data_IF_325147188624
#
_entry.id   IF_325147188624
#
_cell.length_a   1.000
_cell.length_b   1.000
_cell.length_c   1.000
_cell.angle_alpha   90.00
_cell.angle_beta   90.00
_cell.angle_gamma   90.00
#
_symmetry.space_group_name_H-M   'P 1'
#
loop_
_entity.id
_entity.type
_entity.pdbx_description
1 polymer ?
#
# COMPACT_ATOMS: atom_id res chain seq x y z
N UNK A 1 -2.38 -2.21 6.54
CA UNK A 1 -1.83 -0.49 6.40
C UNK A 1 0.13 -1.30 5.78
N UNK A 2 0.30 0.16 4.68
CA UNK A 2 0.82 0.68 3.90
C UNK A 2 2.57 0.49 4.80
N UNK A 3 3.24 0.04 4.02
CA UNK A 3 4.65 0.05 4.83
C UNK A 3 5.40 1.04 4.28
N UNK A 4 5.78 1.81 5.32
CA UNK A 4 5.98 3.53 4.94
C UNK A 4 7.52 4.14 5.23
N UNK A 5 7.97 2.82 6.60
CA UNK A 5 9.43 3.08 7.45
C UNK A 5 10.21 2.26 7.11
N UNK A 6 10.42 1.44 6.40
CA UNK A 6 11.08 0.41 5.75
C UNK A 6 10.79 0.54 4.72
N UNK A 7 11.89 -0.04 3.79
CA UNK A 7 11.80 -0.58 2.04
C UNK A 7 11.16 -1.93 1.90
N UNK A 8 10.19 -1.95 1.32
CA UNK A 8 9.69 -3.42 1.21
C UNK A 8 10.46 -4.34 0.44
N UNK A 9 11.61 -4.71 -0.06
CA UNK A 9 12.81 -5.54 -0.94
C UNK A 9 13.87 -5.52 0.54
N UNK A 10 14.80 -4.49 0.51
CA UNK A 10 15.79 -4.89 1.27
C UNK A 10 15.39 -4.67 2.88
N UNK A 11 14.34 -3.97 3.30
CA UNK A 11 13.81 -3.71 5.24
C UNK A 11 14.58 -3.01 5.53
N UNK A 12 15.81 -1.59 4.84
CA UNK A 12 16.21 -1.00 5.37
C UNK A 12 15.31 0.13 5.43
N UNK A 13 15.48 1.17 6.82
CA UNK A 13 14.89 2.34 6.86
C UNK A 13 15.14 3.39 5.37
N UNK A 14 13.63 3.54 5.00
CA UNK A 14 13.75 4.80 4.08
C UNK A 14 13.86 6.36 4.07
N UNK A 15 15.25 6.52 3.68
CA UNK A 15 15.67 8.06 3.70
C UNK A 15 15.07 8.81 3.13
N UNK A 16 15.11 10.16 3.90
CA UNK A 16 14.81 11.82 2.81
C UNK A 16 15.01 12.05 1.71
N UNK A 17 15.11 10.74 0.90
CA UNK A 17 15.27 11.04 -0.69
C UNK A 17 13.99 10.72 -1.45
N UNK A 18 14.48 10.85 -2.93
CA UNK A 18 13.60 10.24 -3.41
C UNK A 18 13.54 8.82 -3.43
N UNK A 19 12.22 8.37 -3.00
CA UNK A 19 11.98 6.47 -2.39
C UNK A 19 10.77 6.55 -3.80
N UNK A 20 10.69 5.17 -3.82
CA UNK A 20 9.38 4.49 -4.84
C UNK A 20 8.02 3.99 -4.11
N UNK A 21 7.17 4.26 -4.88
CA UNK A 21 5.45 3.57 -4.09
C UNK A 21 5.17 2.51 -4.88
N UNK A 22 5.14 1.66 -4.42
CA UNK A 22 4.48 0.52 -4.99
C UNK A 22 2.97 0.93 -4.34
N UNK A 23 1.84 1.06 -5.17
CA UNK A 23 0.15 0.73 -4.78
C UNK A 23 -0.31 -0.49 -4.48
N UNK A 24 0.12 -1.70 -5.22
CA UNK A 24 -0.52 -2.76 -5.41
C UNK A 24 0.33 -3.64 -4.06
N UNK A 25 1.31 -3.96 -4.28
CA UNK A 25 2.27 -4.07 -2.77
C UNK A 25 1.57 -3.34 -1.06
N UNK A 26 1.65 -2.14 -1.41
CA UNK A 26 1.19 -1.16 -0.36
C UNK A 26 2.39 -1.04 0.44
N UNK A 27 3.43 -0.26 -0.73
CA UNK A 27 4.23 0.08 0.72
C UNK A 27 5.74 1.02 -0.46
N UNK A 28 6.53 1.32 0.39
CA UNK A 28 7.66 1.73 -0.53
C UNK A 28 9.05 1.02 -0.95
N UNK A 29 9.87 1.57 -1.32
CA UNK A 29 11.11 0.95 -1.99
C UNK A 29 12.15 2.09 -1.90
N UNK A 30 13.04 1.70 -1.25
CA UNK A 30 14.45 2.67 -1.36
C UNK A 30 14.68 2.76 -2.62
N UNK A 31 15.78 4.00 -3.16
CA UNK A 31 16.40 3.93 -4.42
C UNK A 31 16.68 2.75 -5.41
N UNK A 32 17.69 2.16 -4.72
CA UNK A 32 17.95 1.18 -5.19
C UNK A 32 17.28 -0.39 -5.12
N UNK A 33 16.63 -0.43 -5.02
CA UNK A 33 15.61 -1.45 -5.05
C UNK A 33 14.64 -1.01 -5.99
N UNK A 34 13.90 -0.02 -6.01
CA UNK A 34 12.78 1.08 -6.85
C UNK A 34 13.53 1.44 -8.02
N UNK A 35 14.56 1.75 -8.30
CA UNK A 35 15.16 2.19 -9.48
C UNK A 35 15.27 1.30 -10.68
N UNK A 36 14.70 0.06 -10.93
CA UNK A 36 14.84 -0.92 -11.84
C UNK A 36 13.27 -1.50 -11.48
N UNK A 37 12.16 -1.37 -11.01
CA UNK A 37 10.83 -1.99 -11.17
C UNK A 37 10.36 -0.56 -11.97
N UNK A 38 9.55 -1.35 -12.84
CA UNK A 38 8.39 -0.13 -13.66
C UNK A 38 7.18 -0.39 -13.17
N UNK A 39 6.80 -1.25 -11.88
CA UNK A 39 5.16 -1.15 -11.47
C UNK A 39 5.68 -0.20 -10.24
N UNK A 40 6.21 0.21 -9.89
CA UNK A 40 6.67 1.48 -9.14
C UNK A 40 6.67 3.15 -9.52
N UNK A 41 6.07 3.98 -8.66
CA UNK A 41 6.38 5.27 -9.03
C UNK A 41 7.09 5.80 -8.10
N UNK A 42 8.15 7.04 -8.43
CA UNK A 42 8.75 8.47 -7.87
C UNK A 42 7.23 8.64 -6.26
N UNK A 43 8.06 8.95 -6.12
CA UNK A 43 7.67 9.74 -3.92
C UNK A 43 8.75 10.27 -3.53
N UNK A 44 8.53 11.34 -3.44
CA UNK A 44 8.93 12.71 -3.04
C UNK A 44 9.39 12.73 -1.40
N UNK A 45 10.45 12.71 -0.66
CA UNK A 45 10.65 13.10 0.77
C UNK A 45 9.37 13.79 1.56
N UNK A 46 9.27 14.90 0.74
CA UNK A 46 7.70 15.99 1.42
C UNK A 46 6.61 14.69 1.53
N UNK A 47 6.27 14.10 0.57
CA UNK A 47 4.90 13.36 0.38
C UNK A 47 4.73 12.70 1.63
N UNK A 48 6.44 11.52 1.43
CA UNK A 48 6.51 10.50 2.37
C UNK A 48 6.28 10.66 3.78
N UNK A 49 6.73 11.83 3.92
CA UNK A 49 6.96 12.37 5.63
C UNK A 49 5.61 12.64 5.85
N UNK A 50 4.38 13.21 5.03
CA UNK A 50 3.28 13.62 5.74
C UNK A 50 2.79 12.16 5.61
N UNK A 51 2.47 11.37 4.41
CA UNK A 51 2.34 9.69 4.58
C UNK A 51 2.60 9.32 6.38
N UNK A 52 3.66 9.09 6.66
CA UNK A 52 4.54 8.63 7.68
C UNK A 52 3.55 9.33 8.90
N UNK A 53 3.64 10.45 8.91
CA UNK A 53 2.92 11.14 9.99
C UNK A 53 1.43 11.45 10.34
N UNK A 54 1.13 10.77 8.92
CA UNK A 54 -0.78 10.27 9.16
C UNK A 54 -1.18 9.21 8.89
N UNK A 55 -0.07 8.32 9.00
CA UNK A 55 0.00 6.90 9.21
C UNK A 55 0.43 6.66 11.33
N UNK A 56 1.54 7.35 11.66
CA UNK A 56 2.17 7.42 12.81
C UNK A 56 1.11 8.14 14.24
N UNK A 57 0.17 9.23 13.95
CA UNK A 57 -0.32 10.35 14.96
C UNK A 57 -1.88 10.07 14.99
N UNK A 58 -2.28 10.30 16.10
CA UNK A 58 -3.63 10.76 16.33
C UNK A 58 -4.26 11.58 15.58
N UNK A 59 -5.59 11.36 15.29
CA UNK A 59 -6.54 12.51 14.52
C UNK A 59 -6.26 14.29 15.05
N UNK A 60 -6.15 14.42 16.24
CA UNK A 60 -5.65 15.54 16.87
C UNK A 60 -4.49 16.54 16.34
N UNK A 61 -3.51 15.56 16.59
CA UNK A 61 -2.41 16.10 15.89
C UNK A 61 -2.30 16.09 14.23
N UNK A 62 -2.84 15.18 13.71
CA UNK A 62 -2.89 15.13 12.29
C UNK A 62 -3.98 16.50 12.22
N UNK A 63 -5.40 16.98 12.70
CA UNK A 63 -6.13 18.75 12.36
C UNK A 63 -5.15 19.70 11.84
N UNK A 64 -4.61 19.60 12.90
CA UNK A 64 -3.52 20.96 13.08
C UNK A 64 -2.02 21.18 12.24
N UNK A 65 -1.99 20.26 11.66
CA UNK A 65 -0.75 20.70 10.68
C UNK A 65 -0.97 21.13 9.44
N UNK A 66 -0.09 22.12 9.23
CA UNK A 66 -0.51 22.83 7.69
C UNK A 66 0.48 22.35 6.95
N UNK A 67 0.25 21.75 5.55
CA UNK A 67 1.29 21.02 4.69
C UNK A 67 0.57 21.90 3.79
N UNK A 68 1.98 22.14 2.76
CA UNK A 68 1.80 23.11 1.60
C UNK A 68 0.93 22.41 0.46
N UNK A 69 -0.15 23.67 -0.24
CA UNK A 69 -1.00 22.75 -1.12
C UNK A 69 -0.32 21.72 -1.99
N UNK A 70 0.70 22.19 -2.88
CA UNK A 70 1.36 21.00 -3.82
C UNK A 70 1.32 19.70 -3.52
N UNK A 71 1.89 19.06 -2.16
CA UNK A 71 2.38 18.20 -1.24
C UNK A 71 1.15 17.81 -0.86
N UNK A 72 0.05 18.64 -0.01
CA UNK A 72 -1.10 17.76 0.27
C UNK A 72 -1.94 17.21 -1.57
N UNK A 73 -1.74 18.03 -2.31
CA UNK A 73 -2.88 17.06 -3.69
C UNK A 73 -2.00 15.72 -4.09
N UNK A 74 -0.61 15.91 -3.65
CA UNK A 74 0.58 14.78 -4.07
C UNK A 74 -0.13 13.28 -3.41
N UNK A 75 -0.40 13.45 -2.33
CA UNK A 75 -0.42 13.01 -1.09
C UNK A 75 -2.06 12.49 -1.34
N UNK A 76 -2.98 13.40 -1.60
CA UNK A 76 -4.02 12.98 -1.84
C UNK A 76 -4.36 12.26 -3.44
N UNK A 77 -3.88 12.00 -4.14
CA UNK A 77 -4.10 11.90 -5.01
C UNK A 77 -3.71 10.51 -5.47
N UNK A 78 -1.98 9.98 -4.86
CA UNK A 78 -1.76 8.88 -4.21
C UNK A 78 -2.76 7.68 -3.31
N UNK A 79 -3.10 8.80 -2.27
CA UNK A 79 -4.16 7.50 -1.65
C UNK A 79 -5.49 7.27 -2.09
N UNK A 80 -5.63 8.35 -3.18
CA UNK A 80 -7.02 7.92 -4.27
C UNK A 80 -6.83 6.67 -4.49
N UNK A 81 -5.58 6.71 -5.31
CA UNK A 81 -5.33 5.79 -5.93
C UNK A 81 -5.27 4.50 -5.56
N UNK A 82 -4.28 4.39 -4.20
CA UNK A 82 -4.46 3.31 -3.55
C UNK A 82 -6.02 2.71 -2.50
N UNK A 83 -7.04 3.56 -2.56
CA UNK A 83 -7.88 3.04 -1.97
C UNK A 83 -8.20 2.52 -2.80
N UNK A 84 -8.23 2.81 -4.29
CA UNK A 84 -8.68 2.26 -5.63
C UNK A 84 -8.43 0.22 -5.49
N UNK A 85 -6.69 0.67 -6.09
CA UNK A 85 -6.20 -0.83 -5.57
C UNK A 85 -6.51 -1.71 -3.97
N UNK A 86 -6.60 -1.20 -3.40
CA UNK A 86 -7.17 -2.29 -2.42
C UNK A 86 -8.53 -2.30 -2.29
N UNK A 87 -9.26 -1.49 -2.68
CA UNK A 87 -11.06 -1.83 -2.69
C UNK A 87 -11.05 -2.89 -3.85
N UNK A 88 -10.52 -2.62 -5.04
CA UNK A 88 -10.50 -3.30 -6.17
C UNK A 88 -10.11 -4.65 -5.68
N UNK A 89 -8.79 -4.93 -4.97
CA UNK A 89 -8.49 -6.32 -4.53
C UNK A 89 -9.33 -6.83 -3.13
N UNK A 90 -9.80 -6.15 -2.32
CA UNK A 90 -11.01 -6.72 -1.24
C UNK A 90 -11.84 -7.40 -2.21
N UNK A 91 -12.70 -7.02 -3.15
CA UNK A 91 -13.77 -7.69 -4.13
C UNK A 91 -13.65 -8.47 -4.89
N UNK A 92 -12.44 -8.33 -4.86
CA UNK A 92 -12.00 -9.48 -5.76
C UNK A 92 -11.70 -10.92 -4.87
N UNK A 93 -11.22 -10.43 -3.53
CA UNK A 93 -10.75 -11.59 -2.76
C UNK A 93 -12.46 -12.37 -2.30
N UNK A 94 -13.29 -11.26 -2.24
CA UNK A 94 -14.83 -11.76 -1.44
C UNK A 94 -16.00 -12.57 -2.29
N UNK A 95 -15.74 -11.81 -4.09
CA UNK A 95 -16.12 -12.57 -4.62
C UNK A 95 -15.18 -14.21 -4.97
N UNK A 96 -14.34 -14.55 -5.20
CA UNK A 96 -13.64 -15.27 -4.88
C UNK A 96 -14.22 -16.33 -4.03
N UNK A 97 -14.25 -16.13 -2.57
CA UNK A 97 -14.91 -16.55 -1.43
C UNK A 97 -15.54 -17.09 -1.22
N UNK A 98 -16.94 -16.13 -2.28
CA UNK A 98 -18.00 -16.90 -2.54
C UNK A 98 -18.48 -17.78 -3.35
N UNK A 99 -17.60 -18.18 -4.54
CA UNK A 99 -17.37 -18.91 -4.96
C UNK A 99 -17.21 -20.07 -4.66
N UNK A 100 -16.13 -20.05 -3.82
CA UNK A 100 -15.87 -21.17 -3.52
C UNK A 100 -17.09 -21.85 -2.26
N UNK A 101 -17.40 -20.76 -1.91
CA UNK A 101 -18.62 -21.31 -0.84
C UNK A 101 -19.52 -21.66 -1.42
N UNK A 102 -19.87 -21.75 -2.48
CA UNK A 102 -21.29 -22.37 -3.78
C UNK A 102 -20.84 -23.29 -4.16
N UNK A 103 -19.43 -23.85 -4.22
CA UNK A 103 -19.15 -24.92 -5.41
C UNK A 103 -19.46 -25.98 -4.26
N UNK A 104 -19.88 -26.54 -4.83
CA UNK A 104 -20.37 -28.02 -3.67
C UNK A 104 -19.48 -28.88 -3.25
N UNK A 105 -19.22 -29.59 -2.04
CA UNK A 105 -17.76 -30.23 -1.59
C UNK A 105 -18.07 -31.27 -2.87
N UNK A 106 -16.98 -31.79 -3.45
CA UNK A 106 -16.62 -32.61 -4.27
C UNK A 106 -16.70 -33.68 -3.73
N UNK A 107 -17.10 -34.94 -4.15
CA UNK A 107 -17.04 -35.97 -3.25
C UNK A 107 -15.99 -36.25 -1.89
N UNK A 108 -15.62 -36.46 -1.00
CA UNK A 108 -14.87 -36.91 0.31
C UNK A 108 -14.21 -38.03 -0.64
N UNK A 109 -12.76 -38.19 -0.64
CA UNK A 109 -12.57 -39.33 -1.35
C UNK A 109 -11.98 -39.98 -0.08
N UNK A 110 -12.65 -40.91 0.41
CA UNK A 110 -12.36 -41.59 1.15
C UNK A 110 -10.66 -42.96 0.95
N UNK A 111 -9.75 -42.42 2.06
CA UNK A 111 -8.56 -42.91 1.60
C UNK A 111 -9.00 -44.19 2.04
N UNK A 112 -9.20 -45.31 1.19
CA UNK A 112 -9.25 -46.83 1.71
C UNK A 112 -9.99 -47.69 0.86
N UNK A 113 -9.43 -48.30 -0.13
CA UNK A 113 -9.22 -49.67 -0.33
C UNK A 113 -8.13 -49.78 -1.32
#
# INVERSE_FOLDING_TARGET
>A
QPQLFRCLDCERPLEPTINFVNLHEGGVLCPDCGGRRNDVEPLDADTLKVLRFLQSQPWPAVSQVSVRPPVMRRVESLLQRYLIVVLERQLRSTLFLRRLAATPAGPEIDPGE
#
